data_IF_139569980805
#
_entry.id   IF_139569980805
#
_cell.length_a   1.000
_cell.length_b   1.000
_cell.length_c   1.000
_cell.angle_alpha   90.00
_cell.angle_beta   90.00
_cell.angle_gamma   90.00
#
_symmetry.space_group_name_H-M   'P 1'
#
loop_
_entity.id
_entity.type
_entity.pdbx_description
1 polymer ?
#
# COMPACT_ATOMS: atom_id res chain seq x y z
N UNK A 1 3.24 18.20 -14.09
CA UNK A 1 2.39 18.71 -13.19
C UNK A 1 3.30 18.64 -11.63
N UNK A 2 4.07 18.23 -11.29
CA UNK A 2 4.56 18.97 -10.14
C UNK A 2 5.72 19.94 -9.85
N UNK A 3 6.74 20.42 -11.24
CA UNK A 3 7.30 21.52 -11.26
C UNK A 3 5.94 22.32 -12.21
N UNK A 4 4.67 22.66 -12.06
CA UNK A 4 3.80 23.47 -12.97
C UNK A 4 3.44 23.95 -11.27
N UNK A 5 2.58 23.03 -10.22
CA UNK A 5 2.34 23.03 -8.98
C UNK A 5 2.99 23.89 -8.12
N UNK A 6 5.08 24.12 -8.49
CA UNK A 6 6.10 24.46 -7.65
C UNK A 6 6.13 25.53 -8.21
N UNK A 7 5.99 26.32 -9.61
CA UNK A 7 6.13 27.19 -10.21
C UNK A 7 4.57 28.69 -9.86
N UNK A 8 3.89 27.94 -9.30
CA UNK A 8 2.88 28.47 -8.39
C UNK A 8 2.07 28.93 -9.83
N UNK A 9 2.00 27.98 -10.71
CA UNK A 9 1.19 28.25 -12.26
C UNK A 9 -0.11 27.52 -12.10
N UNK A 10 -1.23 28.62 -12.20
CA UNK A 10 -2.70 27.40 -12.77
C UNK A 10 -2.69 26.64 -13.89
N UNK A 11 -2.68 25.70 -13.56
CA UNK A 11 -2.64 24.29 -14.35
C UNK A 11 -4.08 24.66 -15.42
N UNK A 12 -3.74 25.08 -16.68
CA UNK A 12 -4.83 25.22 -17.36
C UNK A 12 -6.02 24.80 -17.85
N UNK A 13 -7.34 24.82 -17.89
CA UNK A 13 -8.12 23.79 -17.67
C UNK A 13 -7.95 22.85 -19.13
N UNK A 14 -7.37 23.60 -20.19
CA UNK A 14 -7.09 22.38 -21.64
C UNK A 14 -5.99 21.13 -21.25
N UNK A 15 -4.89 21.62 -19.90
CA UNK A 15 -3.82 20.76 -19.83
C UNK A 15 -4.70 19.56 -19.34
N UNK A 16 -5.97 19.18 -18.40
CA UNK A 16 -6.77 17.81 -18.11
C UNK A 16 -7.36 17.52 -19.48
N UNK A 17 -7.70 17.46 -20.45
CA UNK A 17 -7.90 17.22 -21.75
C UNK A 17 -6.89 16.08 -22.07
N UNK A 18 -5.74 15.82 -22.25
CA UNK A 18 -5.17 14.70 -22.25
C UNK A 18 -5.06 13.38 -21.55
N UNK A 19 -5.24 13.54 -20.15
CA UNK A 19 -5.22 12.86 -19.70
C UNK A 19 -6.70 12.23 -19.84
N UNK A 20 -7.70 13.05 -19.55
CA UNK A 20 -9.07 12.45 -19.73
C UNK A 20 -9.23 12.15 -21.38
N UNK A 21 -8.98 11.72 -22.54
CA UNK A 21 -8.66 11.15 -23.70
C UNK A 21 -7.63 9.99 -23.81
N UNK A 22 -6.49 10.08 -22.72
CA UNK A 22 -6.21 8.65 -22.63
C UNK A 22 -7.03 7.66 -22.06
N UNK A 23 -7.34 8.00 -20.79
CA UNK A 23 -8.17 7.65 -19.64
C UNK A 23 -9.95 6.85 -20.92
N UNK A 24 -10.14 7.96 -21.54
CA UNK A 24 -11.22 6.87 -22.41
C UNK A 24 -10.63 6.28 -23.46
N UNK A 25 -9.34 6.37 -24.16
CA UNK A 25 -9.06 5.36 -24.82
C UNK A 25 -8.31 3.90 -24.31
N UNK A 26 -8.44 3.97 -22.95
CA UNK A 26 -7.93 3.00 -22.12
C UNK A 26 -9.25 2.08 -21.58
N UNK A 27 -10.57 2.76 -21.42
CA UNK A 27 -11.67 2.33 -21.40
C UNK A 27 -12.42 1.77 -22.67
N UNK A 28 -12.19 2.15 -23.36
CA UNK A 28 -12.66 2.07 -24.92
C UNK A 28 -11.95 1.21 -25.97
N UNK A 29 -10.57 0.84 -25.11
CA UNK A 29 -9.77 -0.43 -26.09
C UNK A 29 -9.45 0.75 -27.49
N UNK A 30 -9.38 2.03 -27.69
CA UNK A 30 -9.16 2.38 -28.75
C UNK A 30 -7.94 3.58 -28.55
N UNK A 31 -8.02 4.18 -30.03
CA UNK A 31 -6.48 5.08 -29.87
C UNK A 31 -6.61 6.58 -29.42
N UNK A 32 -6.17 7.23 -28.19
CA UNK A 32 -5.98 8.41 -28.10
C UNK A 32 -6.50 9.73 -28.70
N UNK A 33 -6.26 9.27 -30.38
CA UNK A 33 -7.25 10.35 -30.85
C UNK A 33 -6.37 11.49 -31.30
N UNK A 34 -6.68 13.19 -31.47
CA UNK A 34 -5.90 14.39 -31.34
C UNK A 34 -5.63 15.11 -30.62
N UNK A 35 -4.82 15.30 -29.93
CA UNK A 35 -4.30 16.11 -28.48
C UNK A 35 -4.95 17.37 -28.85
N UNK A 36 -4.95 18.49 -27.66
CA UNK A 36 -4.99 19.69 -28.04
C UNK A 36 -3.62 20.57 -27.95
N UNK A 37 -3.28 21.49 -28.98
CA UNK A 37 -1.77 21.95 -29.31
C UNK A 37 -1.45 22.38 -28.40
N UNK A 38 0.28 22.08 -28.13
CA UNK A 38 0.54 22.78 -26.88
C UNK A 38 0.62 23.69 -25.92
N UNK A 39 0.67 24.24 -24.89
CA UNK A 39 1.09 25.50 -24.27
C UNK A 39 1.95 25.98 -24.28
N UNK A 40 2.94 26.50 -24.46
CA UNK A 40 4.29 27.25 -24.88
C UNK A 40 5.01 28.24 -23.74
N UNK A 41 3.92 28.38 -23.08
CA UNK A 41 3.88 29.52 -22.11
C UNK A 41 5.44 29.66 -21.07
N UNK A 42 5.46 28.56 -20.59
CA UNK A 42 6.43 28.34 -19.27
C UNK A 42 7.25 27.15 -19.60
N UNK A 43 8.18 26.82 -19.03
CA UNK A 43 9.15 25.56 -19.18
C UNK A 43 8.24 23.98 -18.16
N UNK A 44 7.72 24.43 -17.30
CA UNK A 44 6.72 23.60 -16.69
C UNK A 44 5.62 22.91 -17.98
N UNK A 45 5.21 23.63 -18.98
CA UNK A 45 3.90 23.71 -19.49
C UNK A 45 4.57 22.91 -20.50
N UNK A 46 5.58 23.61 -21.18
CA UNK A 46 6.12 22.46 -22.26
C UNK A 46 6.41 20.88 -21.91
N UNK A 47 7.34 20.65 -20.81
CA UNK A 47 7.76 19.52 -20.25
C UNK A 47 6.43 18.46 -20.03
N UNK A 48 5.43 19.34 -19.44
CA UNK A 48 4.15 18.52 -19.32
C UNK A 48 3.19 18.15 -21.00
N UNK A 49 3.22 19.54 -21.57
CA UNK A 49 2.44 18.85 -23.00
C UNK A 49 3.40 17.65 -23.56
N UNK A 50 4.73 17.99 -23.64
CA UNK A 50 6.09 16.86 -24.36
C UNK A 50 5.02 15.33 -23.53
N UNK A 51 5.12 15.17 -22.88
CA UNK A 51 5.00 14.27 -21.58
C UNK A 51 3.45 13.63 -21.97
N UNK A 52 2.36 14.27 -22.20
CA UNK A 52 1.35 13.89 -22.81
C UNK A 52 1.67 13.59 -24.15
N UNK A 53 1.97 14.30 -24.94
CA UNK A 53 2.18 13.62 -26.25
C UNK A 53 3.45 12.28 -26.28
N UNK A 54 4.28 12.28 -25.78
CA UNK A 54 5.12 11.12 -25.82
C UNK A 54 4.03 9.99 -25.29
N UNK A 55 3.40 10.17 -24.17
CA UNK A 55 2.53 9.54 -23.94
C UNK A 55 1.35 8.81 -24.68
N UNK A 56 0.34 9.53 -25.22
CA UNK A 56 -0.46 9.46 -26.29
C UNK A 56 0.00 8.81 -27.76
N UNK A 57 1.65 8.97 -27.86
CA UNK A 57 1.75 8.50 -29.20
C UNK A 57 2.69 6.57 -28.61
N UNK A 58 3.35 6.67 -27.14
CA UNK A 58 3.71 5.07 -26.78
C UNK A 58 2.35 4.64 -26.75
N UNK A 59 1.39 5.17 -26.56
CA UNK A 59 -0.17 4.15 -26.03
C UNK A 59 -0.33 3.47 -27.57
N UNK A 60 -1.08 4.77 -28.42
CA UNK A 60 -0.99 4.56 -29.60
C UNK A 60 -0.46 3.46 -30.80
N UNK A 61 0.96 3.65 -30.28
CA UNK A 61 1.82 2.67 -31.06
C UNK A 61 1.64 0.87 -30.50
N UNK A 62 1.03 0.64 -29.44
CA UNK A 62 1.63 -0.34 -28.74
C UNK A 62 3.04 -0.59 -28.60
N UNK A 63 3.58 -0.05 -29.03
CA UNK A 63 4.99 0.48 -28.38
C UNK A 63 5.38 0.20 -27.19
N UNK A 64 4.81 -1.16 -26.08
CA UNK A 64 5.07 -1.47 -24.82
C UNK A 64 6.87 -1.68 -25.31
N UNK A 65 7.42 -0.59 -24.89
CA UNK A 65 9.17 -0.57 -25.22
C UNK A 65 9.22 -1.37 -23.84
N UNK A 66 10.24 -2.20 -23.41
CA UNK A 66 10.58 -2.94 -22.33
C UNK A 66 10.39 -1.83 -21.24
N UNK A 67 9.04 -2.41 -20.85
CA UNK A 67 9.00 -1.91 -19.25
C UNK A 67 10.08 -1.96 -18.43
N UNK A 68 10.94 -0.60 -17.99
CA UNK A 68 11.64 -1.02 -17.01
C UNK A 68 11.82 -1.61 -16.12
N UNK A 69 11.11 -2.81 -15.82
CA UNK A 69 10.76 -3.18 -14.96
C UNK A 69 11.97 -3.65 -14.13
N UNK A 70 12.80 -3.25 -13.64
CA UNK A 70 13.56 -4.07 -12.73
C UNK A 70 13.65 -5.11 -12.64
N UNK A 71 13.96 -6.05 -12.97
CA UNK A 71 14.45 -7.53 -12.69
C UNK A 71 14.61 -7.31 -11.03
N UNK A 72 13.98 -7.44 -10.24
CA UNK A 72 14.43 -7.67 -8.65
C UNK A 72 15.22 -8.87 -8.71
N UNK A 73 16.55 -8.97 -8.30
CA UNK A 73 17.62 -9.85 -8.36
C UNK A 73 17.33 -10.80 -6.93
N UNK A 74 16.85 -12.20 -7.69
CA UNK A 74 16.47 -13.06 -6.29
C UNK A 74 17.56 -13.13 -5.01
N UNK A 75 18.78 -11.98 -4.96
CA UNK A 75 18.88 -11.63 -3.89
C UNK A 75 18.40 -10.56 -3.37
N UNK A 76 17.72 -10.02 -3.86
CA UNK A 76 16.90 -8.63 -3.79
C UNK A 76 15.69 -9.10 -2.75
N UNK A 77 14.94 -10.00 -3.56
CA UNK A 77 13.72 -10.86 -3.14
C UNK A 77 14.47 -11.68 -1.57
N UNK A 78 15.44 -12.13 -1.45
CA UNK A 78 15.53 -13.09 -0.34
C UNK A 78 15.79 -12.16 0.71
N UNK A 79 16.41 -10.87 0.24
CA UNK A 79 16.94 -10.01 1.55
C UNK A 79 15.42 -9.29 1.63
N UNK A 80 14.70 -9.31 0.94
CA UNK A 80 13.47 -8.21 1.64
C UNK A 80 12.34 -9.51 2.35
N UNK A 81 12.96 -11.03 2.27
CA UNK A 81 11.97 -12.23 3.38
C UNK A 81 12.48 -12.76 4.47
N UNK A 82 14.27 -12.57 4.07
CA UNK A 82 14.63 -12.80 5.33
C UNK A 82 15.53 -11.72 6.24
N UNK A 83 15.53 -10.21 5.56
CA UNK A 83 15.32 -9.25 6.54
C UNK A 83 14.41 -8.81 7.84
N UNK A 84 14.44 -7.93 8.48
CA UNK A 84 13.95 -7.65 9.64
C UNK A 84 11.69 -7.97 9.25
N UNK A 85 11.67 -7.13 8.39
CA UNK A 85 10.40 -7.20 7.97
C UNK A 85 9.69 -8.78 7.82
N UNK A 86 10.38 -9.44 6.98
CA UNK A 86 10.05 -11.01 6.52
C UNK A 86 10.21 -11.39 7.91
N UNK A 87 11.15 -11.55 8.96
CA UNK A 87 11.42 -12.31 10.02
C UNK A 87 10.18 -11.80 10.80
N UNK A 88 10.02 -10.60 11.31
CA UNK A 88 8.72 -10.15 12.36
C UNK A 88 7.48 -10.49 11.85
N UNK A 89 7.22 -10.47 10.32
CA UNK A 89 6.39 -11.36 9.64
C UNK A 89 6.05 -12.67 9.65
N UNK A 90 7.36 -13.32 9.50
CA UNK A 90 7.34 -14.55 9.85
C UNK A 90 6.81 -14.79 11.33
N UNK A 91 7.93 -14.07 12.47
CA UNK A 91 7.27 -14.14 13.66
C UNK A 91 5.84 -14.68 14.19
N UNK A 92 5.35 -13.52 13.49
CA UNK A 92 3.68 -13.19 13.60
C UNK A 92 3.24 -14.35 13.19
N UNK A 93 3.18 -14.73 12.13
CA UNK A 93 2.21 -15.57 11.50
C UNK A 93 2.79 -16.98 12.39
N UNK A 94 4.05 -17.18 12.81
CA UNK A 94 4.22 -18.66 13.43
C UNK A 94 3.59 -18.44 14.56
N UNK A 95 3.47 -17.60 15.14
CA UNK A 95 2.83 -17.26 16.86
C UNK A 95 1.71 -17.77 16.35
N UNK A 96 0.69 -16.89 15.82
CA UNK A 96 -0.52 -16.56 15.83
C UNK A 96 -0.99 -18.39 15.01
N UNK A 97 0.16 -19.16 14.39
CA UNK A 97 -0.44 -20.12 13.76
C UNK A 97 -0.22 -21.10 15.22
N UNK A 98 1.05 -21.08 15.76
CA UNK A 98 1.04 -22.33 16.88
C UNK A 98 0.35 -21.65 17.65
N UNK A 99 -0.52 -20.89 18.16
CA UNK A 99 -0.87 -20.52 19.79
C UNK A 99 -2.66 -20.59 19.19
N UNK A 100 -2.98 -20.53 17.66
CA UNK A 100 -4.19 -20.86 17.33
C UNK A 100 -4.49 -22.55 17.04
N UNK A 101 -3.29 -23.06 16.42
CA UNK A 101 -3.10 -24.67 16.83
C UNK A 101 -3.16 -25.52 18.32
N UNK A 102 -2.78 -24.27 19.21
CA UNK A 102 -2.33 -25.30 20.24
C UNK A 102 -4.38 -25.01 20.99
N UNK A 103 -4.41 -24.01 20.77
CA UNK A 103 -6.04 -23.63 21.28
C UNK A 103 -7.03 -24.47 20.40
N UNK A 104 -6.55 -24.67 19.04
CA UNK A 104 -7.42 -25.78 18.51
C UNK A 104 -7.80 -27.27 19.24
N UNK A 105 -5.98 -27.31 19.33
CA UNK A 105 -5.66 -28.78 19.90
C UNK A 105 -6.35 -28.97 21.87
N UNK A 106 -6.26 -28.02 22.03
CA UNK A 106 -7.05 -28.41 23.72
C UNK A 106 -8.36 -28.45 23.48
N UNK A 107 -8.85 -27.56 22.96
CA UNK A 107 -10.47 -27.37 22.69
C UNK A 107 -10.90 -28.71 21.88
N UNK A 108 -10.42 -29.48 21.03
CA UNK A 108 -10.70 -30.61 20.32
C UNK A 108 -10.60 -31.61 21.88
N UNK A 109 -9.37 -31.64 22.31
CA UNK A 109 -9.08 -32.77 24.12
C UNK A 109 -10.24 -32.48 25.00
N UNK A 110 -11.16 -31.59 25.52
CA UNK A 110 -12.07 -30.90 26.23
C UNK A 110 -13.17 -31.52 25.62
N UNK A 111 -14.14 -31.79 24.40
CA UNK A 111 -14.70 -31.95 23.96
C UNK A 111 -15.59 -30.80 24.29
N UNK A 112 -15.21 -29.77 24.26
CA UNK A 112 -15.99 -28.35 24.49
C UNK A 112 -17.04 -28.09 23.89
N UNK A 113 -17.34 -28.65 22.64
CA UNK A 113 -18.55 -28.36 21.38
C UNK A 113 -18.78 -30.15 20.73
N UNK A 114 -18.49 -31.37 21.69
CA UNK A 114 -18.93 -32.26 20.79
C UNK A 114 -17.29 -32.72 20.01
N UNK A 115 -17.52 -33.70 18.67
CA UNK A 115 -16.32 -34.99 18.10
C UNK A 115 -16.29 -32.97 16.98
N UNK A 116 -15.12 -32.70 17.44
CA UNK A 116 -14.71 -31.35 16.29
C UNK A 116 -13.56 -31.71 15.30
N UNK A 117 -14.49 -32.02 14.34
CA UNK A 117 -13.92 -32.76 13.26
C UNK A 117 -13.40 -31.51 12.24
N UNK A 118 -13.73 -30.19 12.27
CA UNK A 118 -13.40 -29.07 12.11
C UNK A 118 -11.72 -28.35 12.69
N UNK A 119 -11.33 -28.55 13.64
CA UNK A 119 -10.34 -27.98 14.36
C UNK A 119 -9.16 -26.89 13.20
N UNK A 120 -8.89 -27.47 12.25
CA UNK A 120 -7.93 -26.41 11.42
C UNK A 120 -8.87 -25.18 10.87
N UNK A 121 -9.96 -24.61 11.15
CA UNK A 121 -10.52 -23.62 11.14
C UNK A 121 -10.20 -22.43 11.72
N UNK A 122 -9.52 -22.73 13.01
CA UNK A 122 -9.23 -21.90 13.83
C UNK A 122 -8.02 -21.21 13.38
N UNK A 123 -7.01 -22.27 13.49
CA UNK A 123 -5.38 -21.77 12.57
C UNK A 123 -5.87 -21.25 11.34
N UNK A 124 -6.40 -21.52 10.43
CA UNK A 124 -6.63 -21.55 8.91
C UNK A 124 -7.23 -19.63 9.22
N UNK A 125 -8.30 -18.87 9.97
CA UNK A 125 -8.24 -17.88 10.07
C UNK A 125 -7.37 -17.00 10.72
N UNK A 126 -6.80 -17.27 11.63
CA UNK A 126 -5.68 -16.73 12.36
C UNK A 126 -4.81 -16.42 11.30
N UNK A 127 -3.88 -17.15 10.55
CA UNK A 127 -3.35 -16.88 9.44
C UNK A 127 -3.65 -16.31 8.79
N UNK A 128 -4.96 -16.20 7.50
CA UNK A 128 -5.60 -15.43 7.24
C UNK A 128 -5.58 -13.75 7.44
N UNK A 129 -5.82 -13.70 8.86
CA UNK A 129 -6.12 -12.44 9.38
C UNK A 129 -4.71 -11.89 9.78
N UNK A 130 -3.74 -12.31 9.67
CA UNK A 130 -2.37 -11.97 9.56
C UNK A 130 -1.78 -11.28 8.48
N UNK A 131 -2.03 -11.92 7.41
CA UNK A 131 -1.42 -11.49 5.65
C UNK A 131 -1.31 -9.94 5.91
N UNK A 132 -0.40 -9.39 5.38
CA UNK A 132 0.07 -8.39 5.29
C UNK A 132 -0.42 -7.33 4.12
N UNK A 133 -1.28 -7.65 3.24
CA UNK A 133 -1.60 -7.27 1.97
C UNK A 133 -2.81 -6.73 2.02
N UNK A 134 -3.61 -6.69 3.79
CA UNK A 134 -5.37 -6.28 3.58
C UNK A 134 -5.46 -5.38 4.40
N UNK A 135 -4.74 -4.05 4.32
CA UNK A 135 -4.54 -2.77 5.08
C UNK A 135 -4.46 -3.04 7.08
N UNK A 136 -4.34 -2.16 7.62
CA UNK A 136 -4.35 -2.10 9.13
C UNK A 136 -4.68 -3.27 9.63
N UNK A 137 -3.87 -4.13 10.67
CA UNK A 137 -4.59 -5.45 11.48
C UNK A 137 -5.71 -4.88 11.90
N UNK A 138 -5.96 -4.05 12.93
CA UNK A 138 -7.01 -4.08 13.89
C UNK A 138 -8.38 -3.67 12.96
N UNK A 139 -8.27 -2.71 11.96
CA UNK A 139 -9.80 -2.16 11.18
C UNK A 139 -9.96 -3.47 10.67
N UNK A 140 -8.94 -4.89 10.15
CA UNK A 140 -9.67 -5.56 9.48
C UNK A 140 -10.12 -6.96 10.42
N UNK A 141 -9.57 -7.17 11.50
CA UNK A 141 -9.65 -8.03 12.60
C UNK A 141 -11.26 -7.52 12.83
N UNK A 142 -11.42 -6.40 13.21
CA UNK A 142 -12.45 -5.83 14.14
C UNK A 142 -14.00 -5.72 13.03
N UNK A 143 -13.42 -5.05 11.23
CA UNK A 143 -14.17 -5.62 10.34
C UNK A 143 -15.02 -7.18 9.99
N UNK A 144 -14.15 -7.95 10.31
CA UNK A 144 -14.00 -9.72 10.34
C UNK A 144 -14.73 -10.02 11.02
N UNK A 145 -14.90 -9.37 12.75
CA UNK A 145 -15.73 -9.66 13.71
C UNK A 145 -17.09 -9.26 13.80
N UNK A 146 -17.39 -8.15 13.41
CA UNK A 146 -18.33 -7.33 12.93
C UNK A 146 -19.27 -8.05 11.64
N UNK A 147 -18.77 -8.41 10.84
CA UNK A 147 -19.21 -9.33 9.48
C UNK A 147 -19.60 -10.51 9.88
N UNK A 148 -18.86 -10.88 10.29
CA UNK A 148 -19.21 -12.35 10.68
C UNK A 148 -20.04 -12.70 11.83
N UNK A 149 -20.35 -11.55 13.05
CA UNK A 149 -21.59 -11.50 13.79
C UNK A 149 -22.51 -11.09 13.28
N UNK A 150 -22.83 -10.07 12.58
CA UNK A 150 -24.09 -9.58 11.28
C UNK A 150 -24.44 -10.49 10.45
N UNK A 151 -23.32 -11.24 9.74
CA UNK A 151 -24.01 -12.30 8.72
C UNK A 151 -24.23 -13.58 9.66
N UNK A 152 -24.10 -14.08 10.70
CA UNK A 152 -24.70 -14.89 11.45
C UNK A 152 -26.00 -14.30 12.10
N UNK A 153 -26.26 -12.94 12.79
CA UNK A 153 -27.42 -12.53 12.67
C UNK A 153 -28.38 -12.73 11.54
N UNK A 154 -27.90 -12.28 10.63
CA UNK A 154 -28.96 -12.24 9.14
C UNK A 154 -28.99 -13.79 8.66
N UNK A 155 -28.21 -15.16 8.91
CA UNK A 155 -28.48 -16.00 8.81
C UNK A 155 -29.38 -16.78 9.18
N UNK A 156 -29.56 -16.55 10.80
CA UNK A 156 -30.32 -17.09 11.55
C UNK A 156 -31.64 -16.31 11.35
N UNK A 157 -31.87 -15.05 11.32
CA UNK A 157 -33.48 -14.57 10.94
C UNK A 157 -33.30 -15.25 9.14
N UNK A 158 -32.81 -15.06 8.35
CA UNK A 158 -33.28 -15.98 7.03
C UNK A 158 -33.25 -17.64 7.44
N UNK A 159 -32.91 -18.29 7.66
CA UNK A 159 -32.73 -19.57 7.98
C UNK A 159 -34.15 -20.28 9.04
N UNK A 160 -34.66 -19.31 9.85
CA UNK A 160 -36.05 -19.20 10.41
C UNK A 160 -37.29 -19.37 9.11
N UNK A 161 -37.22 -18.23 8.47
CA UNK A 161 -38.17 -18.16 7.31
C UNK A 161 -38.06 -19.01 6.26
N UNK A 162 -37.02 -19.59 5.76
CA UNK A 162 -36.66 -19.97 4.66
C UNK A 162 -36.73 -21.68 4.35
N UNK A 163 -37.27 -22.36 3.63
CA UNK A 163 -38.01 -23.53 3.38
C UNK A 163 -36.33 -24.53 3.40
N UNK A 164 -36.02 -26.08 4.14
CA UNK A 164 -35.02 -26.52 3.96
C UNK A 164 -35.46 -27.61 3.26
N UNK A 165 -34.51 -28.35 2.27
CA UNK A 165 -33.55 -27.46 1.97
C UNK A 165 -33.35 -26.45 0.77
N UNK A 166 -34.39 -26.07 -0.46
CA UNK A 166 -34.54 -25.46 -1.09
C UNK A 166 -33.94 -24.00 -1.21
N UNK A 167 -34.71 -23.23 0.04
CA UNK A 167 -34.30 -22.06 0.24
C UNK A 167 -32.72 -22.10 0.91
N UNK A 168 -32.02 -22.62 1.47
CA UNK A 168 -30.53 -22.79 1.91
C UNK A 168 -29.96 -22.91 0.45
N UNK A 169 -30.51 -23.17 -0.53
CA UNK A 169 -29.80 -23.95 -2.04
C UNK A 169 -29.55 -21.90 -2.32
N UNK A 170 -31.09 -21.58 -2.72
CA UNK A 170 -31.22 -20.35 -2.99
C UNK A 170 -30.77 -19.21 -2.31
N UNK A 171 -30.08 -19.03 -0.62
CA UNK A 171 -29.60 -18.55 0.41
C UNK A 171 -27.74 -18.24 -0.60
N UNK A 172 -27.66 -20.16 -0.82
CA UNK A 172 -26.18 -20.17 -1.01
C UNK A 172 -25.71 -19.35 -3.05
N UNK A 173 -27.04 -19.91 -3.47
CA UNK A 173 -26.46 -18.97 -5.05
C UNK A 173 -26.89 -17.28 -4.56
N UNK A 174 -27.61 -16.91 -4.00
CA UNK A 174 -27.82 -15.23 -3.91
C UNK A 174 -26.46 -14.92 -3.18
N UNK A 175 -25.60 -15.42 -2.05
CA UNK A 175 -24.27 -15.28 -1.43
C UNK A 175 -23.46 -15.14 -2.64
N UNK A 176 -23.26 -16.07 -3.73
CA UNK A 176 -22.74 -16.59 -4.11
C UNK A 176 -22.84 -15.08 -5.90
N UNK A 177 -23.73 -14.61 -6.08
CA UNK A 177 -23.64 -13.16 -7.12
C UNK A 177 -23.77 -12.28 -6.35
N UNK A 178 -23.48 -12.36 -4.87
CA UNK A 178 -23.09 -10.86 -4.64
C UNK A 178 -21.74 -10.78 -3.70
N UNK A 179 -21.00 -11.89 -4.24
CA UNK A 179 -19.42 -11.64 -3.94
C UNK A 179 -18.61 -10.60 -4.54
N UNK A 180 -19.05 -10.73 -5.74
CA UNK A 180 -18.09 -9.43 -6.72
C UNK A 180 -18.72 -7.66 -6.44
N UNK A 181 -20.16 -7.60 -5.87
CA UNK A 181 -20.21 -6.64 -5.66
C UNK A 181 -20.00 -6.39 -3.54
N UNK A 182 -20.06 -7.16 -2.79
CA UNK A 182 -19.55 -7.15 -1.79
C UNK A 182 -17.98 -6.85 -1.39
N UNK A 183 -17.03 -7.72 -2.60
CA UNK A 183 -15.53 -7.53 -2.48
C UNK A 183 -15.10 -5.79 -2.21
N UNK A 184 -16.32 -4.41 -2.42
CA UNK A 184 -15.75 -3.20 -2.31
C UNK A 184 -15.80 -2.58 -0.38
N UNK A 185 -16.33 -3.74 0.22
CA UNK A 185 -16.22 -3.36 1.67
C UNK A 185 -15.88 -4.58 2.31
N UNK A 186 -14.58 -4.39 3.28
CA UNK A 186 -14.45 -6.27 3.51
C UNK A 186 -15.43 -6.69 4.75
N UNK A 187 -15.97 -5.45 5.64
CA UNK A 187 -17.25 -6.16 6.26
C UNK A 187 -18.10 -6.68 5.80
N UNK A 188 -18.66 -6.16 4.14
CA UNK A 188 -20.09 -6.62 4.04
C UNK A 188 -19.66 -7.94 3.29
N UNK A 189 -18.36 -7.85 2.67
CA UNK A 189 -17.83 -9.20 1.99
C UNK A 189 -17.78 -10.67 2.94
N UNK A 190 -17.43 -9.94 4.07
CA UNK A 190 -16.98 -10.94 5.15
C UNK A 190 -18.74 -11.82 5.81
N UNK A 191 -19.33 -10.65 5.85
CA UNK A 191 -21.10 -11.10 6.09
C UNK A 191 -21.50 -12.07 5.43
N UNK A 192 -21.61 -11.91 3.83
CA UNK A 192 -21.81 -12.34 2.77
C UNK A 192 -20.64 -13.89 2.91
N UNK A 193 -19.75 -13.79 2.98
CA UNK A 193 -18.97 -15.25 3.04
C UNK A 193 -19.28 -16.10 4.21
N UNK A 194 -19.81 -15.57 5.32
CA UNK A 194 -20.01 -16.00 6.65
C UNK A 194 -21.89 -16.50 6.34
N UNK A 195 -22.41 -15.63 5.93
CA UNK A 195 -24.31 -16.13 5.38
C UNK A 195 -24.15 -17.62 4.60
N UNK A 196 -23.08 -17.61 3.83
CA UNK A 196 -22.62 -18.39 2.49
C UNK A 196 -22.48 -19.24 3.13
N UNK A 197 -21.14 -19.33 4.21
CA UNK A 197 -20.70 -21.18 4.66
C UNK A 197 -21.71 -21.46 5.78
N UNK A 198 -22.06 -20.47 6.71
CA UNK A 198 -23.69 -21.22 7.33
C UNK A 198 -23.90 -22.10 6.47
N UNK A 199 -25.21 -21.32 5.15
CA UNK A 199 -25.65 -21.94 4.84
C UNK A 199 -25.55 -23.15 4.39
N UNK A 200 -24.16 -23.36 3.57
CA UNK A 200 -23.24 -24.53 3.01
C UNK A 200 -23.37 -25.50 4.08
N UNK A 201 -23.25 -25.18 5.19
CA UNK A 201 -22.59 -26.03 6.66
C UNK A 201 -24.12 -27.14 6.72
N UNK A 202 -25.01 -25.72 7.00
CA UNK A 202 -26.58 -26.39 7.32
C UNK A 202 -27.25 -26.90 6.48
N UNK A 203 -26.99 -26.47 4.89
CA UNK A 203 -27.08 -27.57 4.22
C UNK A 203 -26.47 -29.17 3.78
N UNK A 204 -25.35 -28.82 4.34
CA UNK A 204 -24.68 -30.34 4.49
C UNK A 204 -24.82 -31.16 5.64
N UNK A 205 -26.33 -30.64 6.79
CA UNK A 205 -26.37 -31.46 7.71
C UNK A 205 -25.92 -31.38 8.94
N UNK A 206 -24.76 -30.27 9.11
CA UNK A 206 -23.84 -30.14 10.50
C UNK A 206 -24.35 -28.70 11.21
N UNK A 207 -25.61 -28.81 11.67
CA UNK A 207 -25.91 -27.26 12.40
C UNK A 207 -25.30 -27.54 13.69
N UNK A 208 -24.80 -28.19 14.36
CA UNK A 208 -23.35 -27.70 15.60
C UNK A 208 -22.00 -27.67 14.99
N UNK A 209 -21.95 -27.54 13.84
CA UNK A 209 -20.85 -26.80 13.34
C UNK A 209 -20.78 -25.30 12.82
N UNK A 210 -22.14 -24.94 12.72
CA UNK A 210 -22.25 -23.46 12.81
C UNK A 210 -22.14 -22.45 13.87
N UNK A 211 -21.95 -22.91 14.99
CA UNK A 211 -21.96 -22.14 16.34
C UNK A 211 -20.64 -22.85 16.63
N UNK A 212 -20.06 -23.66 16.09
CA UNK A 212 -18.27 -23.71 15.97
C UNK A 212 -17.57 -22.70 15.44
N UNK A 213 -18.20 -22.54 14.47
CA UNK A 213 -17.28 -21.86 12.96
C UNK A 213 -17.73 -20.25 13.99
N UNK A 214 -18.63 -19.67 14.14
CA UNK A 214 -18.87 -18.41 14.55
C UNK A 214 -17.80 -17.50 16.01
N UNK A 215 -17.85 -19.08 16.92
CA UNK A 215 -17.00 -18.85 18.46
C UNK A 215 -15.38 -18.89 17.46
N UNK A 216 -14.95 -19.97 16.73
CA UNK A 216 -13.74 -20.11 16.62
C UNK A 216 -13.64 -19.22 15.44
N UNK A 217 -14.08 -18.23 14.83
CA UNK A 217 -13.47 -17.24 13.62
C UNK A 217 -13.48 -15.52 14.70
N UNK A 218 -14.64 -15.96 15.97
CA UNK A 218 -14.20 -14.83 17.24
C UNK A 218 -12.85 -15.00 18.04
N UNK A 219 -12.97 -15.85 18.36
CA UNK A 219 -11.49 -16.40 18.91
C UNK A 219 -10.42 -15.96 17.90
N UNK A 220 -10.26 -16.51 16.82
CA UNK A 220 -9.41 -16.20 16.16
C UNK A 220 -9.18 -14.74 16.10
N UNK A 221 -9.84 -13.70 15.80
CA UNK A 221 -10.18 -12.48 15.93
C UNK A 221 -9.51 -12.06 17.32
N UNK A 222 -10.04 -12.38 18.05
CA UNK A 222 -9.02 -11.64 19.80
C UNK A 222 -7.72 -12.05 19.63
N UNK A 223 -7.60 -13.61 19.00
CA UNK A 223 -5.95 -14.06 19.33
C UNK A 223 -5.20 -13.21 18.43
N UNK A 224 -5.39 -12.96 17.52
CA UNK A 224 -4.94 -12.09 16.64
C UNK A 224 -4.93 -10.64 16.45
N UNK A 225 -5.46 -10.19 17.37
CA UNK A 225 -5.46 -9.00 18.29
C UNK A 225 -4.55 -8.69 18.88
N UNK A 226 -4.68 -10.02 20.27
CA UNK A 226 -3.44 -9.89 21.46
C UNK A 226 -2.39 -10.07 20.52
N UNK A 227 -2.11 -10.98 19.61
CA UNK A 227 -0.81 -11.26 18.98
C UNK A 227 -0.44 -10.43 18.21
N UNK A 228 -0.89 -9.83 17.40
CA UNK A 228 -0.82 -8.62 16.89
C UNK A 228 -0.34 -7.18 17.47
N UNK A 229 -0.84 -7.05 18.39
CA UNK A 229 -0.32 -5.79 19.83
C UNK A 229 0.49 -6.29 20.45
N UNK A 230 1.01 -7.77 20.77
CA UNK A 230 2.26 -7.96 20.88
C UNK A 230 3.52 -6.95 20.64
N UNK A 231 4.47 -6.53 21.39
CA UNK A 231 5.54 -6.41 21.37
C UNK A 231 6.56 -7.04 21.42
N UNK A 232 6.55 -7.37 19.66
CA UNK A 232 7.71 -8.58 19.32
C UNK A 232 8.99 -7.68 19.08
N UNK A 233 9.83 -8.38 19.84
CA UNK A 233 11.64 -8.15 19.96
C UNK A 233 11.92 -7.56 18.33
N UNK A 234 11.48 -6.35 17.78
CA UNK A 234 11.88 -6.26 16.83
C UNK A 234 11.69 -4.91 16.85
N UNK A 235 12.80 -4.13 16.30
CA UNK A 235 12.93 -2.71 15.99
C UNK A 235 12.26 -2.23 14.94
N UNK A 236 10.78 -2.39 15.57
CA UNK A 236 10.04 -1.68 14.72
C UNK A 236 10.26 0.24 14.11
N UNK A 237 10.69 0.67 14.88
CA UNK A 237 11.08 2.08 14.39
C UNK A 237 12.31 1.99 13.77
N UNK A 238 13.34 0.64 14.12
CA UNK A 238 14.46 0.56 12.97
C UNK A 238 13.85 0.35 11.43
N UNK A 239 12.74 -0.24 10.93
CA UNK A 239 12.10 -0.28 9.92
C UNK A 239 11.77 0.78 9.24
N UNK A 240 11.07 2.03 10.32
CA UNK A 240 10.70 2.87 9.15
C UNK A 240 12.23 4.04 9.11
N UNK A 241 12.99 4.31 10.05
CA UNK A 241 13.87 4.99 9.62
C UNK A 241 15.28 4.49 8.52
N UNK A 242 15.04 2.99 8.42
CA UNK A 242 15.67 2.16 6.96
C UNK A 242 15.04 2.58 5.72
N UNK A 243 13.64 2.92 5.82
CA UNK A 243 12.78 3.42 5.09
C UNK A 243 12.99 4.85 4.51
N UNK A 244 12.91 5.49 5.37
CA UNK A 244 13.54 7.91 5.23
C UNK A 244 15.27 7.28 4.96
N UNK A 245 15.77 6.42 5.65
CA UNK A 245 17.09 6.50 5.25
C UNK A 245 17.39 5.65 3.46
N UNK A 246 16.77 4.70 3.06
CA UNK A 246 16.52 4.14 1.65
C UNK A 246 15.61 5.49 0.40
N UNK A 247 14.74 6.06 1.15
CA UNK A 247 14.32 6.94 0.14
C UNK A 247 15.18 8.57 0.44
N UNK A 248 15.85 8.87 1.25
CA UNK A 248 16.88 9.93 1.40
C UNK A 248 18.20 9.63 0.74
N UNK A 249 18.55 8.55 0.56
CA UNK A 249 19.83 8.11 -0.41
C UNK A 249 19.25 8.19 -1.75
N UNK A 250 17.80 7.71 -2.19
CA UNK A 250 17.19 7.80 -3.18
C UNK A 250 17.65 9.44 -4.11
N UNK A 251 16.77 9.98 -2.85
CA UNK A 251 16.58 11.58 -3.43
C UNK A 251 17.91 12.07 -3.40
N UNK A 252 19.44 11.85 -2.98
CA UNK A 252 20.31 12.29 -2.95
C UNK A 252 20.69 11.82 -4.40
N UNK A 253 20.58 10.56 -4.29
CA UNK A 253 21.26 10.09 -6.22
C UNK A 253 20.29 11.01 -6.85
N UNK A 254 19.45 10.87 -6.84
CA UNK A 254 18.61 11.70 -7.89
C UNK A 254 18.96 12.85 -7.98
N UNK A 255 19.16 13.81 -6.90
CA UNK A 255 19.85 15.21 -6.74
C UNK A 255 20.95 15.66 -7.95
N UNK A 256 21.95 14.08 -7.18
CA UNK A 256 23.52 14.69 -7.33
C UNK A 256 23.53 14.43 -9.41
N UNK A 257 22.81 13.64 -9.79
CA UNK A 257 22.14 13.15 -10.97
C UNK A 257 22.05 14.53 -11.68
N UNK A 258 20.96 15.28 -11.26
CA UNK A 258 20.22 16.54 -11.72
C UNK A 258 21.58 17.34 -11.94
N UNK A 259 22.12 17.93 -10.73
CA UNK A 259 23.01 18.87 -10.46
C UNK A 259 24.42 18.37 -11.66
N UNK A 260 24.58 17.20 -11.61
CA UNK A 260 26.17 17.03 -12.41
C UNK A 260 25.77 17.34 -13.59
N UNK A 261 24.88 17.93 -14.68
CA UNK A 261 24.99 18.12 -15.42
C UNK A 261 24.72 16.85 -16.93
N UNK A 262 24.51 15.55 -16.25
CA UNK A 262 24.20 14.17 -17.48
C UNK A 262 22.87 14.65 -18.10
N UNK A 263 23.29 14.35 -19.29
CA UNK A 263 22.34 14.68 -20.34
C UNK A 263 21.69 13.44 -20.75
N UNK A 264 21.89 12.17 -19.50
CA UNK A 264 21.26 10.63 -19.52
C UNK A 264 19.91 11.16 -18.90
N UNK A 265 18.59 11.06 -20.00
CA UNK A 265 16.93 11.69 -19.92
C UNK A 265 16.78 9.94 -19.24
N UNK A 266 17.17 9.17 -19.65
CA UNK A 266 16.58 7.48 -19.51
C UNK A 266 17.02 7.02 -17.77
N UNK A 267 18.60 7.46 -17.40
CA UNK A 267 18.70 7.75 -16.50
C UNK A 267 18.42 8.72 -15.21
N UNK A 268 17.74 9.39 -15.47
CA UNK A 268 17.48 10.84 -14.95
C UNK A 268 16.18 10.60 -14.52
N UNK A 269 15.05 9.30 -15.45
CA UNK A 269 14.04 9.47 -15.30
C UNK A 269 13.78 7.93 -14.46
N UNK A 270 14.64 6.85 -14.58
CA UNK A 270 15.07 5.95 -13.01
C UNK A 270 15.23 6.07 -11.88
N UNK A 271 16.17 7.02 -11.87
CA UNK A 271 16.24 7.54 -10.46
C UNK A 271 15.33 8.58 -9.93
N UNK A 272 14.39 9.36 -10.78
CA UNK A 272 13.35 10.37 -10.29
C UNK A 272 12.17 8.76 -9.61
N UNK A 273 11.83 7.79 -10.50
CA UNK A 273 11.03 7.10 -9.99
C UNK A 273 11.83 6.05 -8.67
N UNK A 274 12.51 5.74 -9.06
CA UNK A 274 13.01 5.68 -7.42
C UNK A 274 13.03 6.07 -6.24
N UNK A 275 13.26 7.75 -6.24
CA UNK A 275 13.13 8.41 -5.32
C UNK A 275 11.71 8.34 -5.24
N UNK A 276 10.74 8.33 -5.98
CA UNK A 276 9.04 8.55 -5.60
C UNK A 276 8.49 7.38 -4.73
N UNK A 277 9.41 6.00 -5.47
CA UNK A 277 8.73 5.14 -5.24
C UNK A 277 9.19 4.32 -3.83
N UNK A 278 10.24 4.69 -3.44
CA UNK A 278 11.13 4.61 -2.22
C UNK A 278 10.21 5.70 -0.86
N UNK A 279 10.32 6.83 -1.28
CA UNK A 279 9.37 7.50 -0.44
C UNK A 279 7.55 7.14 -0.17
N UNK A 280 7.40 6.71 -1.49
CA UNK A 280 5.73 5.96 -1.09
C UNK A 280 5.82 5.00 0.11
N UNK A 281 6.75 4.17 -0.38
CA UNK A 281 6.65 3.19 0.67
C UNK A 281 7.08 3.65 1.86
N UNK A 282 8.10 4.29 1.83
CA UNK A 282 8.35 4.99 3.82
C UNK A 282 6.95 5.91 4.24
N UNK A 283 6.18 6.54 3.68
CA UNK A 283 5.07 6.99 3.60
C UNK A 283 3.97 5.84 4.39
N UNK A 284 3.84 5.02 3.11
CA UNK A 284 2.91 3.88 3.72
C UNK A 284 3.67 3.13 5.06
N UNK A 285 4.43 2.96 4.96
CA UNK A 285 4.77 2.72 6.17
C UNK A 285 4.87 3.35 7.77
N UNK A 286 4.88 4.62 7.36
CA UNK A 286 4.42 5.63 8.83
C UNK A 286 2.84 5.75 8.93
N UNK A 287 2.08 5.58 8.16
CA UNK A 287 0.98 5.31 7.81
C UNK A 287 0.32 4.27 8.43
N UNK A 288 1.05 3.05 8.31
CA UNK A 288 0.78 1.84 9.19
C UNK A 288 0.64 1.84 10.16
N UNK A 289 2.46 2.06 10.64
CA UNK A 289 2.74 2.50 11.98
C UNK A 289 1.95 3.05 13.08
N UNK A 290 1.74 4.56 12.39
CA UNK A 290 0.60 5.30 12.81
C UNK A 290 -0.79 4.38 13.41
N UNK A 291 -1.51 3.94 12.62
CA UNK A 291 -2.46 2.92 12.60
C UNK A 291 -3.05 2.13 13.88
N UNK A 292 -1.65 1.18 13.87
CA UNK A 292 -1.75 0.10 14.36
C UNK A 292 -1.03 0.38 16.14
N UNK A 293 -0.03 1.48 16.29
CA UNK A 293 0.39 1.43 17.27
C UNK A 293 0.50 2.71 17.69
N UNK A 294 -0.38 3.74 18.46
CA UNK A 294 -0.59 4.71 18.66
C UNK A 294 0.85 5.53 19.57
N UNK A 295 0.75 4.25 20.57
CA UNK A 295 2.41 4.47 21.55
C UNK A 295 4.01 4.59 20.97
N UNK A 296 4.04 3.69 19.25
CA UNK A 296 4.90 4.05 18.88
C UNK A 296 4.87 5.08 18.08
N UNK A 297 3.79 5.88 17.48
CA UNK A 297 3.84 7.46 16.59
C UNK A 297 4.37 8.33 17.78
N UNK A 298 4.65 8.11 19.06
CA UNK A 298 5.90 9.13 19.56
C UNK A 298 7.07 8.83 19.47
N UNK A 299 7.74 7.53 18.72
CA UNK A 299 8.89 7.34 18.76
C UNK A 299 8.75 7.68 17.51
N UNK A 300 8.12 7.77 16.33
CA UNK A 300 7.41 8.12 14.93
C UNK A 300 8.08 9.82 15.10
N UNK A 301 7.83 10.43 16.01
CA UNK A 301 8.22 11.71 16.47
C UNK A 301 8.78 12.62 14.97
N UNK A 302 8.26 13.56 14.05
CA UNK A 302 9.27 14.27 13.06
C UNK A 302 9.20 12.97 11.73
N UNK A 303 9.01 11.52 11.97
CA UNK A 303 8.93 11.08 10.54
C UNK A 303 8.39 11.51 9.27
N UNK A 304 7.01 11.82 9.73
CA UNK A 304 6.35 12.45 8.63
C UNK A 304 7.03 13.85 7.91
N UNK A 305 6.98 14.53 8.94
CA UNK A 305 7.52 15.50 8.47
C UNK A 305 9.25 15.54 7.75
N UNK A 306 9.96 14.49 8.28
CA UNK A 306 10.91 14.07 7.28
C UNK A 306 10.84 13.44 6.02
N UNK A 307 9.95 12.91 5.94
CA UNK A 307 9.19 12.48 4.59
C UNK A 307 8.36 13.50 3.82
N UNK A 308 7.77 14.00 4.69
CA UNK A 308 7.18 15.69 4.39
C UNK A 308 8.64 16.51 3.00
N UNK A 309 9.51 16.86 4.13
CA UNK A 309 11.13 17.06 3.32
C UNK A 309 11.75 16.74 2.19
N UNK A 310 11.88 15.44 2.59
CA UNK A 310 11.71 14.26 1.21
C UNK A 310 11.08 15.09 -0.14
N UNK A 311 9.80 14.94 0.27
CA UNK A 311 9.04 14.95 -1.04
C UNK A 311 9.63 16.52 -1.86
N UNK A 312 9.48 17.08 -0.52
CA UNK A 312 9.55 18.45 -1.67
C UNK A 312 10.72 18.65 -2.15
N UNK A 313 12.03 18.15 -1.50
CA UNK A 313 13.49 17.79 -2.07
C UNK A 313 13.10 17.11 -3.41
N UNK A 314 12.63 16.18 -3.55
CA UNK A 314 12.76 15.53 -4.68
C UNK A 314 11.88 15.85 -5.79
N UNK A 315 10.17 16.65 -5.38
CA UNK A 315 9.94 17.73 -6.13
C UNK A 315 10.91 19.02 -6.56
N UNK A 316 11.25 19.96 -5.72
CA UNK A 316 12.40 20.58 -6.53
C UNK A 316 13.46 20.32 -7.18
N UNK A 317 13.80 19.05 -6.71
CA UNK A 317 14.78 18.87 -7.88
C UNK A 317 14.58 18.20 -9.19
N UNK A 318 13.52 18.06 -9.34
CA UNK A 318 12.24 17.44 -10.69
C UNK A 318 12.20 19.12 -11.38
N UNK A 319 11.29 20.40 -10.76
CA UNK A 319 11.33 21.16 -10.99
C UNK A 319 13.09 21.71 -11.69
N UNK A 320 13.50 21.89 -10.71
CA UNK A 320 14.76 22.37 -10.96
C UNK A 320 15.33 21.68 -12.57
N UNK A 321 15.67 20.48 -12.85
CA UNK A 321 15.73 19.37 -13.71
C UNK A 321 14.88 19.65 -15.18
N UNK A 322 13.39 19.97 -15.31
CA UNK A 322 12.84 20.65 -16.13
C UNK A 322 12.80 21.91 -16.23
N UNK A 323 13.26 23.01 -15.35
CA UNK A 323 13.99 23.99 -15.76
C UNK A 323 15.47 24.31 -16.71
N UNK A 324 16.58 23.25 -16.28
CA UNK A 324 17.46 22.70 -16.73
C UNK A 324 17.47 22.58 -18.37
N UNK A 325 16.16 21.74 -18.30
CA UNK A 325 16.43 20.97 -19.63
C UNK A 325 15.82 22.48 -20.73
N UNK A 326 15.19 22.85 -20.08
CA UNK A 326 14.76 24.17 -21.34
C UNK A 326 15.32 25.07 -21.20
N UNK A 327 15.69 25.74 -20.10
CA UNK A 327 17.01 27.20 -20.43
C UNK A 327 18.69 26.88 -19.97
N UNK A 328 18.63 25.53 -19.95
CA UNK A 328 20.46 25.03 -19.78
C UNK A 328 21.07 25.81 -18.66
N UNK A 329 20.57 26.08 -17.83
CA UNK A 329 20.80 26.88 -16.23
C UNK A 329 19.93 26.77 -15.19
N UNK A 330 20.72 26.85 -14.28
CA UNK A 330 19.74 26.91 -13.02
C UNK A 330 19.71 28.39 -12.61
N UNK A 331 18.79 28.58 -11.78
CA UNK A 331 18.10 30.22 -11.49
C UNK A 331 18.98 30.09 -9.95
N UNK A 332 19.53 30.84 -9.32
CA UNK A 332 20.25 31.27 -7.95
C UNK A 332 18.53 31.27 -7.39
N UNK A 333 17.26 31.49 -7.14
CA UNK A 333 16.33 30.75 -6.27
C UNK A 333 16.40 29.55 -5.74
N UNK A 334 16.51 28.79 -7.22
CA UNK A 334 16.46 26.89 -6.99
C UNK A 334 17.45 26.20 -6.57
N UNK A 335 18.99 26.67 -6.27
CA UNK A 335 20.11 26.68 -5.79
C UNK A 335 19.63 26.82 -4.30
N UNK A 336 19.23 27.98 -4.00
CA UNK A 336 19.15 28.15 -2.43
C UNK A 336 18.29 27.50 -1.93
N UNK A 337 16.82 27.03 -2.78
CA UNK A 337 15.63 26.29 -2.29
C UNK A 337 16.18 25.05 -2.07
N UNK A 338 17.39 24.25 -2.43
CA UNK A 338 17.49 22.69 -2.76
C UNK A 338 18.31 22.89 -1.54
N UNK A 339 19.43 24.16 -1.65
CA UNK A 339 20.29 24.32 -0.04
C UNK A 339 19.40 24.23 1.28
N UNK A 340 18.91 25.03 1.46
CA UNK A 340 17.90 25.16 2.17
C UNK A 340 17.10 23.93 2.66
N UNK A 341 16.75 22.85 1.96
CA UNK A 341 16.02 21.85 2.06
C UNK A 341 16.71 21.35 2.74
N UNK A 342 18.08 21.18 1.81
CA UNK A 342 19.42 19.39 2.68
C UNK A 342 19.65 20.07 3.84
N UNK A 343 19.49 21.26 4.33
CA UNK A 343 20.00 21.84 5.32
C UNK A 343 19.27 21.69 6.57
N UNK A 344 17.69 21.68 6.26
CA UNK A 344 16.61 21.46 7.00
C UNK A 344 16.67 19.41 7.01
N UNK A 345 16.84 18.90 6.24
CA UNK A 345 16.65 17.73 6.17
C UNK A 345 18.25 16.95 6.96
N UNK A 346 19.24 17.88 7.09
CA UNK A 346 20.61 17.62 7.94
C UNK A 346 20.51 17.74 8.91
N UNK A 347 19.13 19.03 9.67
CA UNK A 347 19.46 19.53 11.18
C UNK A 347 18.40 18.54 11.73
N UNK A 348 17.32 17.32 10.54
CA UNK A 348 15.97 16.35 11.04
C UNK A 348 16.71 15.38 11.06
N UNK A 349 18.28 15.06 10.62
CA UNK A 349 19.26 13.86 10.54
C UNK A 349 19.28 13.53 12.02
N UNK A 350 19.45 13.80 13.65
CA UNK A 350 19.90 13.65 14.58
C UNK A 350 18.43 12.99 15.36
N UNK A 351 17.11 13.54 15.03
CA UNK A 351 15.78 13.10 15.68
C UNK A 351 15.45 11.78 14.79
N UNK A 352 16.20 11.31 14.04
CA UNK A 352 15.69 10.01 13.28
C UNK A 352 16.71 9.19 12.93
N UNK A 353 18.28 9.53 13.80
CA UNK A 353 19.32 8.95 13.29
C UNK A 353 19.51 7.92 11.91
N UNK A 354 19.70 9.06 11.20
CA UNK A 354 19.53 8.81 9.45
C UNK A 354 20.94 8.86 9.36
N UNK A 355 21.77 7.61 9.06
CA UNK A 355 22.88 7.74 8.40
C UNK A 355 23.06 8.10 6.46
N UNK A 356 22.65 8.83 6.37
CA UNK A 356 22.59 9.59 5.21
C UNK A 356 24.28 9.93 4.37
N UNK A 357 24.46 9.83 3.24
CA UNK A 357 26.26 10.22 2.54
C UNK A 357 26.22 11.83 2.84
N UNK A 358 27.50 12.10 3.17
CA UNK A 358 27.49 13.70 3.80
C UNK A 358 27.39 14.17 2.23
N UNK A 359 27.12 15.48 2.31
CA UNK A 359 27.00 15.73 0.51
C UNK A 359 27.98 16.78 0.17
N UNK A 360 28.18 16.57 -1.06
CA UNK A 360 29.55 17.54 -1.39
C UNK A 360 29.04 18.97 -0.99
N UNK A 361 29.65 20.10 -0.91
CA UNK A 361 29.10 21.44 -1.11
C UNK A 361 28.91 21.91 -2.15
N UNK A 362 28.05 22.70 -2.37
CA UNK A 362 27.60 23.30 -3.89
C UNK A 362 28.84 24.73 -3.94
N UNK A 363 29.63 24.39 -4.11
CA UNK A 363 30.41 25.59 -4.88
C UNK A 363 29.77 26.61 -6.18
N UNK A 364 29.35 27.56 -5.75
CA UNK A 364 28.24 28.10 -6.84
C UNK A 364 29.23 28.51 -7.92
#
# INVERSE_FOLDING_TARGET
ATALAWAEQAVPARASEGPRRLAAAVRDNASTGPLPAPARSAPALRALDDALLNAAEAFDRADGGDLHGRRRSRAARVRTVLGARGREYGTRVALCFGASAAIAQALHHTRWYGQHEHWYWLPATAVFLVKPDLGPLASRVLSRAAGTVLGALLFAGLAALLPRPEGLVALVAACGALIPVATRHFAAQTAVVTVLVLALVMAGGEPQASVGRIAETLLACGLVLVVGHLPLPGPRGDAIRARLTEAGAAAQTYLDHVLGGSDDRAARWALRREAYRTLAEARTAIALASAELPPLARHADGADETAATLERLVDTTTACAVHLDDTGRLDSPHIRRLTELRDELARRRPRVDLRLPRLPAVTG
#
